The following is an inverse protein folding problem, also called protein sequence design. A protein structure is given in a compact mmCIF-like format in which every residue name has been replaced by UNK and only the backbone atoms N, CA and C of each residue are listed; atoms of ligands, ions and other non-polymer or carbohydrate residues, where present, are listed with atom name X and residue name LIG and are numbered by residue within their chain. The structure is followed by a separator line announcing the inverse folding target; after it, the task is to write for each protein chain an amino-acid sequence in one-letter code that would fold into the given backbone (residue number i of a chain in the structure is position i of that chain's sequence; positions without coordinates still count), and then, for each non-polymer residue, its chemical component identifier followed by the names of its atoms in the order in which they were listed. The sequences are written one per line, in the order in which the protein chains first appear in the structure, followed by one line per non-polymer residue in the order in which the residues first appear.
data_IF_327912006721
#
_entry.id   IF_327912006721
#
_cell.length_a   1.000
_cell.length_b   1.000
_cell.length_c   1.000
_cell.angle_alpha   90.00
_cell.angle_beta   90.00
_cell.angle_gamma   90.00
#
_symmetry.space_group_name_H-M   'P 1'
#
loop_
_entity.id
_entity.type
_entity.pdbx_description
1 polymer ?
#
# COMPACT_ATOMS: atom_id res chain seq x y z
N UNK A 1 0.34 -24.50 4.27
CA UNK A 1 -0.40 -23.93 4.82
C UNK A 1 -0.20 -23.28 6.51
N UNK A 2 -0.53 -22.31 7.53
CA UNK A 2 -0.29 -22.28 8.61
C UNK A 2 -1.31 -22.18 9.85
N UNK A 3 -1.37 -22.32 11.16
CA UNK A 3 -2.61 -22.98 11.57
C UNK A 3 -3.64 -22.20 11.83
N UNK A 4 -3.95 -20.81 10.82
CA UNK A 4 -4.76 -20.23 10.42
C UNK A 4 -5.05 -20.02 9.48
N UNK A 5 -4.90 -21.25 8.60
CA UNK A 5 -5.24 -21.20 7.20
C UNK A 5 -4.73 -20.18 6.26
N UNK A 6 -3.72 -19.92 6.32
CA UNK A 6 -2.52 -18.86 5.66
C UNK A 6 -1.87 -19.53 4.54
N UNK A 7 -2.14 -19.43 3.25
CA UNK A 7 -1.68 -20.34 2.15
C UNK A 7 -0.08 -19.62 2.41
N UNK A 8 0.99 -21.14 2.11
CA UNK A 8 2.75 -20.22 2.21
C UNK A 8 2.83 -21.01 1.22
N UNK A 9 3.84 -21.00 -0.21
CA UNK A 9 4.56 -21.99 -0.91
C UNK A 9 5.30 -22.26 -0.40
N UNK A 10 5.70 -23.99 -0.22
CA UNK A 10 6.73 -24.65 0.41
C UNK A 10 7.92 -24.44 0.27
N UNK A 11 8.45 -24.53 -1.18
CA UNK A 11 9.84 -23.93 -1.43
C UNK A 11 10.00 -22.56 -0.28
N UNK A 12 11.30 -22.24 0.05
CA UNK A 12 11.06 -21.15 1.26
C UNK A 12 12.27 -19.96 0.02
N UNK A 13 12.99 -20.24 -0.52
CA UNK A 13 14.41 -19.45 -1.48
C UNK A 13 13.41 -18.41 -2.67
N UNK A 14 12.98 -18.97 -3.30
CA UNK A 14 12.43 -18.43 -4.65
C UNK A 14 10.91 -18.73 -4.92
N UNK A 15 9.88 -17.39 -4.47
CA UNK A 15 8.55 -17.82 -4.68
C UNK A 15 7.98 -16.44 -5.06
N UNK A 16 6.74 -16.03 -5.20
CA UNK A 16 6.22 -14.58 -5.55
C UNK A 16 5.71 -14.05 -4.14
N UNK A 17 5.65 -14.92 -3.03
CA UNK A 17 5.67 -13.95 -1.72
C UNK A 17 7.16 -13.59 -0.92
N UNK A 18 7.60 -13.26 -2.27
CA UNK A 18 8.70 -12.84 -1.74
C UNK A 18 9.06 -11.24 -2.09
N UNK A 19 10.38 -10.63 -1.68
CA UNK A 19 10.47 -9.34 -2.78
C UNK A 19 9.95 -8.68 -3.55
N UNK A 20 10.30 -7.74 -3.62
CA UNK A 20 9.69 -6.73 -5.26
C UNK A 20 10.65 -7.46 -6.61
N UNK A 21 12.22 -7.97 -5.94
CA UNK A 21 13.18 -8.57 -7.10
C UNK A 21 12.15 -10.11 -7.38
N UNK A 22 11.71 -10.54 -6.22
CA UNK A 22 11.67 -12.27 -6.70
C UNK A 22 9.82 -11.72 -7.49
N UNK A 23 9.42 -11.17 -7.56
CA UNK A 23 8.28 -10.76 -7.68
C UNK A 23 8.28 -10.57 -9.37
N UNK A 24 9.15 -9.29 -9.82
CA UNK A 24 9.39 -8.80 -10.74
C UNK A 24 10.47 -10.33 -11.92
N UNK A 25 10.41 -10.96 -11.63
CA UNK A 25 11.31 -12.19 -11.69
C UNK A 25 10.44 -13.57 -12.37
N UNK A 26 8.70 -13.17 -11.22
CA UNK A 26 8.09 -14.65 -11.76
C UNK A 26 6.95 -14.11 -12.33
N UNK A 27 6.83 -14.73 -14.05
CA UNK A 27 5.30 -14.73 -14.48
C UNK A 27 4.83 -16.00 -14.76
N UNK A 28 3.25 -16.22 -15.36
CA UNK A 28 2.60 -17.29 -15.28
C UNK A 28 3.43 -18.16 -16.52
N UNK A 29 3.57 -19.47 -16.52
CA UNK A 29 3.96 -20.25 -17.66
C UNK A 29 3.04 -20.45 -19.23
N UNK A 30 1.72 -20.42 -18.49
CA UNK A 30 0.78 -20.11 -19.48
C UNK A 30 0.18 -18.93 -19.80
N UNK A 31 0.72 -18.17 -20.53
CA UNK A 31 -0.20 -17.18 -21.37
C UNK A 31 -1.51 -16.98 -21.63
N UNK A 32 -1.97 -15.53 -21.53
CA UNK A 32 -3.36 -15.33 -22.49
C UNK A 32 -3.62 -14.26 -22.92
N UNK A 33 -4.05 -14.50 -24.40
CA UNK A 33 -4.47 -13.27 -24.87
C UNK A 33 -4.75 -12.15 -24.25
N UNK A 34 -4.60 -10.58 -24.62
CA UNK A 34 -4.82 -9.71 -23.49
C UNK A 34 -6.22 -8.96 -23.76
N UNK A 35 -6.71 -9.11 -25.13
CA UNK A 35 -8.62 -8.92 -25.57
C UNK A 35 -8.18 -7.74 -25.44
N UNK A 36 -9.74 -6.85 -25.54
CA UNK A 36 -9.54 -5.72 -25.76
C UNK A 36 -9.33 -4.61 -24.89
N UNK A 37 -9.65 -5.47 -23.70
CA UNK A 37 -9.29 -4.28 -22.00
C UNK A 37 -7.95 -4.41 -21.39
N UNK A 38 -6.92 -5.76 -21.99
CA UNK A 38 -6.10 -6.61 -20.98
C UNK A 38 -4.70 -5.58 -21.18
N UNK A 39 -4.95 -4.60 -22.11
CA UNK A 39 -3.44 -3.51 -21.97
C UNK A 39 -4.11 -2.28 -21.35
N UNK A 40 -5.14 -1.99 -20.77
CA UNK A 40 -6.09 -1.13 -20.06
C UNK A 40 -5.42 -1.24 -18.07
N UNK A 41 -5.91 -2.87 -18.90
CA UNK A 41 -4.99 -3.52 -17.07
C UNK A 41 -3.85 -3.87 -16.80
N UNK A 42 -2.87 -3.81 -17.62
CA UNK A 42 -1.24 -3.68 -17.47
C UNK A 42 -0.95 -1.91 -17.21
N UNK A 43 -1.71 -1.15 -18.05
CA UNK A 43 -1.71 0.10 -17.64
C UNK A 43 -1.66 0.28 -16.55
N UNK A 44 -3.05 0.46 -15.73
CA UNK A 44 -3.65 0.40 -14.74
C UNK A 44 -2.66 -0.03 -13.18
N UNK A 45 -2.23 -1.34 -13.96
CA UNK A 45 -1.07 -1.84 -12.73
C UNK A 45 -0.07 -1.61 -12.31
N UNK A 46 0.29 -1.02 -13.80
CA UNK A 46 1.90 -0.31 -13.95
C UNK A 46 1.83 1.01 -12.75
N UNK A 47 0.50 1.70 -12.85
CA UNK A 47 0.55 2.60 -12.08
C UNK A 47 0.86 2.50 -10.58
N UNK A 48 -0.02 1.62 -10.55
CA UNK A 48 -0.73 1.07 -9.10
C UNK A 48 1.09 0.61 -8.40
N UNK A 49 1.78 0.30 -9.19
CA UNK A 49 3.09 -0.29 -9.02
C UNK A 49 4.30 0.96 -8.56
N UNK A 50 4.07 1.88 -9.37
CA UNK A 50 4.38 3.37 -9.05
C UNK A 50 4.45 3.58 -7.63
N UNK A 51 3.12 3.35 -6.77
CA UNK A 51 2.73 4.04 -5.97
C UNK A 51 2.05 5.25 -6.16
N UNK A 52 1.88 6.05 -6.87
CA UNK A 52 1.23 7.25 -7.57
C UNK A 52 -0.64 6.72 -7.89
N UNK A 53 -0.99 7.96 -7.63
CA UNK A 53 -2.23 8.12 -7.91
C UNK A 53 -2.81 7.08 -7.21
N UNK A 54 -2.83 6.70 -6.48
CA UNK A 54 -3.34 5.58 -5.17
C UNK A 54 -5.05 6.51 -4.92
N UNK A 55 -5.48 7.74 -4.46
CA UNK A 55 -6.07 8.38 -4.59
C UNK A 55 -7.63 8.05 -5.46
N UNK A 56 -6.79 7.89 -6.68
CA UNK A 56 -7.61 8.34 -8.03
C UNK A 56 -8.72 6.94 -8.72
N UNK A 57 -9.74 7.08 -9.22
CA UNK A 57 -10.09 5.52 -10.04
C UNK A 57 -9.19 5.43 -11.02
N UNK A 58 -9.35 4.08 -11.28
CA UNK A 58 -9.17 3.59 -12.64
C UNK A 58 -8.76 4.33 -13.69
N UNK A 59 -9.78 4.82 -13.88
CA UNK A 59 -9.79 5.60 -15.10
C UNK A 59 -8.59 6.68 -15.34
N UNK A 60 -8.45 7.66 -14.04
CA UNK A 60 -7.40 8.74 -14.12
C UNK A 60 -5.82 8.29 -14.45
N UNK A 61 -5.71 6.83 -13.44
CA UNK A 61 -5.07 5.70 -13.65
C UNK A 61 -4.59 5.74 -14.78
N UNK A 62 -5.55 5.22 -15.69
CA UNK A 62 -4.97 4.98 -16.99
C UNK A 62 -4.79 6.06 -17.65
N UNK A 63 -5.76 7.21 -17.44
CA UNK A 63 -4.95 8.63 -18.32
C UNK A 63 -3.54 9.05 -17.94
N UNK A 64 -3.15 8.88 -17.17
CA UNK A 64 -1.82 8.96 -16.48
C UNK A 64 -1.33 8.30 -16.67
N UNK A 65 -0.70 6.70 -16.60
CA UNK A 65 -0.35 5.91 -17.62
C UNK A 65 -0.37 6.13 -19.15
N UNK A 66 -1.03 6.96 -19.32
CA UNK A 66 -0.72 7.31 -21.04
C UNK A 66 -0.12 8.50 -20.94
N UNK A 67 0.02 9.28 -20.09
CA UNK A 67 0.90 10.67 -19.71
C UNK A 67 2.18 10.46 -20.15
N UNK A 68 2.65 9.09 -19.37
CA UNK A 68 4.25 8.59 -19.16
C UNK A 68 5.01 7.78 -19.84
N UNK A 69 4.11 7.53 -21.02
CA UNK A 69 4.22 6.08 -21.96
C UNK A 69 5.78 6.06 -22.33
N UNK A 70 6.29 7.74 -22.88
CA UNK A 70 7.41 7.59 -23.30
C UNK A 70 8.35 6.97 -22.43
N UNK A 71 8.28 7.50 -20.94
CA UNK A 71 9.36 7.02 -19.71
C UNK A 71 9.32 5.36 -19.82
N UNK A 72 7.47 4.73 -19.56
CA UNK A 72 7.54 3.54 -19.95
C UNK A 72 8.34 2.30 -21.12
N UNK A 73 8.14 3.26 -22.40
CA UNK A 73 9.30 2.61 -23.22
C UNK A 73 10.53 2.63 -23.33
N UNK A 74 10.89 3.97 -22.49
CA UNK A 74 12.61 4.22 -22.63
C UNK A 74 13.01 3.28 -21.16
N UNK A 75 12.38 2.67 -20.43
CA UNK A 75 12.66 1.95 -19.27
C UNK A 75 12.59 0.76 -19.47
N UNK A 76 11.81 0.42 -20.64
CA UNK A 76 11.53 -1.00 -21.46
C UNK A 76 12.88 -1.43 -22.42
N UNK A 77 13.04 -0.43 -23.07
CA UNK A 77 13.86 -0.60 -24.22
C UNK A 77 15.76 -0.61 -23.35
N UNK A 78 15.52 0.70 -22.68
CA UNK A 78 17.22 0.97 -22.64
C UNK A 78 16.96 1.38 -20.35
N UNK A 79 16.70 0.06 -20.14
CA UNK A 79 16.83 0.40 -18.75
C UNK A 79 17.84 0.79 -17.67
N UNK A 80 19.02 0.73 -18.14
CA UNK A 80 20.28 0.98 -17.35
C UNK A 80 20.95 2.46 -17.96
N UNK A 81 20.72 2.47 -19.60
CA UNK A 81 21.17 4.07 -20.56
C UNK A 81 20.39 4.61 -20.76
N UNK A 82 18.76 4.50 -20.34
CA UNK A 82 18.00 5.99 -20.35
C UNK A 82 17.88 6.28 -19.14
N UNK A 83 16.56 7.07 -19.19
CA UNK A 83 16.05 8.05 -18.27
C UNK A 83 16.08 7.33 -16.63
N UNK A 84 15.91 5.91 -16.48
CA UNK A 84 15.94 5.11 -15.33
C UNK A 84 14.84 5.21 -14.40
N UNK A 85 13.65 6.01 -14.59
CA UNK A 85 12.22 6.34 -14.84
C UNK A 85 12.04 5.54 -13.51
N UNK A 86 11.89 3.73 -13.91
CA UNK A 86 11.47 2.64 -13.49
C UNK A 86 11.84 2.60 -11.70
N UNK A 87 13.04 3.25 -11.58
CA UNK A 87 14.37 3.02 -10.26
C UNK A 87 13.83 4.01 -9.10
N UNK A 88 13.24 4.76 -9.53
CA UNK A 88 12.35 5.35 -8.43
C UNK A 88 11.02 5.30 -8.15
N UNK A 89 10.34 4.27 -8.46
CA UNK A 89 9.20 3.88 -8.34
C UNK A 89 9.27 2.98 -7.15
N UNK A 90 7.96 2.88 -6.72
CA UNK A 90 7.62 2.41 -5.02
C UNK A 90 8.12 1.04 -5.24
N UNK A 91 7.53 -0.07 -6.32
CA UNK A 91 7.91 -1.01 -6.74
C UNK A 91 9.13 -1.14 -8.19
N UNK A 92 10.22 -1.23 -8.00
CA UNK A 92 11.17 -1.07 -9.54
C UNK A 92 11.05 -2.06 -10.21
N UNK A 93 11.25 -3.16 -9.35
CA UNK A 93 11.65 -4.27 -10.64
C UNK A 93 10.50 -4.94 -11.02
N UNK A 94 9.31 -4.71 -10.32
CA UNK A 94 8.33 -5.36 -10.79
C UNK A 94 7.59 -4.14 -11.53
N UNK A 95 7.89 -3.02 -11.58
CA UNK A 95 7.56 -1.57 -12.71
C UNK A 95 8.48 -1.88 -13.61
N UNK A 96 9.81 -2.24 -13.75
CA UNK A 96 10.15 -2.29 -14.86
C UNK A 96 9.31 -3.98 -15.64
N UNK A 97 9.74 -4.93 -15.13
CA UNK A 97 8.95 -5.99 -16.03
C UNK A 97 7.48 -5.57 -16.64
N UNK A 98 6.51 -4.55 -16.13
CA UNK A 98 5.62 -4.34 -16.61
C UNK A 98 5.73 -3.22 -17.61
N UNK A 99 6.84 -2.57 -17.54
CA UNK A 99 7.07 -1.63 -18.67
C UNK A 99 7.09 -2.34 -20.25
N UNK A 100 7.97 -3.67 -19.64
CA UNK A 100 8.82 -4.64 -20.56
C UNK A 100 7.15 -5.31 -21.66
N UNK A 101 6.56 -5.76 -20.61
CA UNK A 101 5.23 -6.54 -20.85
C UNK A 101 4.50 -5.14 -21.86
N UNK A 102 4.32 -4.35 -21.28
CA UNK A 102 3.34 -3.03 -22.10
C UNK A 102 4.22 -2.83 -23.55
N UNK A 103 4.73 -2.66 -23.60
CA UNK A 103 6.29 -2.19 -24.31
C UNK A 103 5.90 -3.48 -25.37
N UNK A 104 6.24 -5.00 -25.30
CA UNK A 104 5.69 -6.09 -26.23
C UNK A 104 4.32 -5.95 -26.83
N UNK A 105 3.24 -5.63 -25.76
CA UNK A 105 2.00 -5.66 -26.19
C UNK A 105 1.83 -4.60 -27.37
N UNK A 106 2.42 -3.63 -26.74
CA UNK A 106 2.41 -2.41 -28.02
C UNK A 106 2.95 -2.53 -29.35
N UNK A 107 3.86 -3.26 -29.64
CA UNK A 107 4.79 -3.86 -30.71
C UNK A 107 4.02 -5.24 -31.47
N UNK A 108 3.42 -5.60 -31.00
CA UNK A 108 2.84 -7.36 -31.38
C UNK A 108 2.18 -6.69 -32.98
N UNK A 109 2.49 -7.46 -33.90
CA UNK A 109 2.12 -7.67 -34.86
C UNK A 109 0.62 -7.62 -34.55
N UNK A 110 -0.19 -8.55 -34.33
CA UNK A 110 -1.52 -8.54 -34.47
C UNK A 110 -2.30 -8.06 -33.97
N UNK A 111 -1.54 -6.48 -33.20
CA UNK A 111 -1.73 -5.29 -32.14
C UNK A 111 -1.63 -5.81 -30.57
N UNK A 112 -2.14 -4.88 -29.66
CA UNK A 112 -2.35 -5.53 -28.27
C UNK A 112 -2.94 -6.65 -27.82
N UNK A 113 -4.42 -6.65 -28.13
CA UNK A 113 -5.42 -7.59 -28.03
C UNK A 113 -5.07 -8.67 -28.13
N UNK A 114 -4.06 -9.29 -29.38
CA UNK A 114 -3.66 -10.46 -29.67
C UNK A 114 -2.58 -10.68 -29.02
N UNK A 115 -2.10 -9.99 -28.32
CA UNK A 115 -0.50 -10.25 -27.54
C UNK A 115 -1.16 -11.25 -26.00
N UNK A 116 0.00 -12.47 -26.26
CA UNK A 116 -0.17 -13.50 -25.52
C UNK A 116 0.60 -13.14 -23.97
N UNK A 117 -0.46 -12.23 -23.03
CA UNK A 117 0.31 -11.85 -21.92
C UNK A 117 1.33 -12.98 -20.91
N UNK A 118 1.66 -13.12 -20.60
CA UNK A 118 2.18 -14.10 -18.80
C UNK A 118 2.07 -13.26 -17.53
N UNK A 119 2.79 -11.52 -17.72
CA UNK A 119 2.54 -11.17 -16.56
C UNK A 119 0.93 -11.12 -15.61
N UNK A 120 1.18 -11.38 -14.33
CA UNK A 120 0.41 -10.99 -13.07
C UNK A 120 0.14 -9.83 -13.12
N UNK A 121 -0.96 -9.54 -13.46
CA UNK A 121 -1.79 -8.27 -12.99
C UNK A 121 -2.51 -7.71 -11.10
N UNK A 122 -1.62 -7.29 -10.39
CA UNK A 122 -2.55 -7.61 -8.77
C UNK A 122 -3.97 -6.82 -8.70
N UNK A 123 -4.53 -7.41 -8.02
CA UNK A 123 -5.67 -6.18 -7.19
C UNK A 123 -5.32 -7.00 -5.93
N UNK A 124 -5.90 -5.89 -4.70
CA UNK A 124 -5.43 -6.29 -3.68
C UNK A 124 -6.82 -5.25 -2.23
N UNK A 125 -6.81 -6.05 -1.83
CA UNK A 125 -7.93 -5.20 -0.44
C UNK A 125 -7.16 -3.89 0.53
N UNK A 126 -7.35 -2.70 0.17
CA UNK A 126 -7.10 -1.36 0.66
C UNK A 126 -6.59 -2.11 2.37
N UNK A 127 -7.37 -2.64 3.17
CA UNK A 127 -7.00 -3.17 4.64
C UNK A 127 -8.22 -4.79 5.04
N UNK A 128 -7.55 -5.86 4.22
CA UNK A 128 -8.85 -7.00 4.21
C UNK A 128 -8.92 -7.54 5.87
N UNK A 129 -8.25 -6.95 6.83
CA UNK A 129 -8.41 -7.02 8.46
C UNK A 129 -9.92 -6.43 8.37
N UNK A 130 -9.31 -4.90 8.33
CA UNK A 130 -10.60 -4.14 8.49
C UNK A 130 -11.68 -4.11 7.84
N UNK A 131 -11.42 -4.74 6.55
CA UNK A 131 -12.90 -5.35 5.41
C UNK A 131 -13.55 -5.88 6.31
N UNK A 132 -12.83 -6.78 6.87
CA UNK A 132 -13.96 -8.25 7.89
C UNK A 132 -14.27 -7.62 8.85
N UNK A 133 -13.72 -6.94 9.48
CA UNK A 133 -14.35 -6.26 11.04
C UNK A 133 -15.51 -5.61 10.39
N UNK A 134 -15.52 -4.76 9.33
CA UNK A 134 -16.77 -3.66 8.94
C UNK A 134 -18.17 -4.49 8.61
N UNK A 135 -17.66 -5.67 7.74
CA UNK A 135 -18.84 -6.87 7.68
C UNK A 135 -18.92 -7.66 8.64
N UNK A 136 -18.46 -8.11 9.60
CA UNK A 136 -19.39 -8.47 10.62
C UNK A 136 -19.84 -7.68 11.32
N UNK A 137 -19.74 -6.38 11.90
CA UNK A 137 -19.90 -5.86 12.51
C UNK A 137 -21.30 -5.12 11.98
N UNK A 138 -21.56 -5.18 10.68
CA UNK A 138 -21.71 -4.12 9.93
C UNK A 138 -21.91 -2.77 9.90
N UNK A 139 -20.85 -2.31 10.43
CA UNK A 139 -20.57 -0.67 10.59
C UNK A 139 -20.41 0.04 9.11
N UNK A 140 -20.77 1.06 8.58
CA UNK A 140 -21.20 2.07 7.40
C UNK A 140 -19.82 2.38 7.57
N UNK A 141 -19.75 3.74 8.90
CA UNK A 141 -18.36 3.94 8.50
C UNK A 141 -17.22 3.32 8.28
N UNK A 142 -17.16 2.26 8.90
CA UNK A 142 -15.60 1.80 8.62
C UNK A 142 -15.63 1.26 7.37
N UNK A 143 -17.06 0.35 6.50
CA UNK A 143 -17.27 -0.29 5.71
C UNK A 143 -16.95 1.63 4.53
N UNK A 144 -17.52 2.35 4.67
CA UNK A 144 -16.65 3.48 3.78
C UNK A 144 -15.48 3.60 3.80
N UNK A 145 -14.84 3.72 4.80
CA UNK A 145 -13.21 4.10 5.11
C UNK A 145 -12.45 2.61 4.29
N UNK A 146 -12.99 1.71 4.23
CA UNK A 146 -12.07 0.65 3.76
C UNK A 146 -12.84 0.10 2.14
N UNK A 147 -13.59 1.16 1.39
CA UNK A 147 -13.74 0.77 0.08
C UNK A 147 -15.23 -0.75 0.18
N UNK A 148 -15.84 -0.53 0.96
CA UNK A 148 -17.04 -2.50 0.95
C UNK A 148 -17.90 -1.65 0.48
N UNK A 149 -18.10 0.18 0.28
CA UNK A 149 -19.31 0.89 -0.07
C UNK A 149 -19.23 1.11 -1.62
N UNK A 150 -19.94 1.58 -2.68
CA UNK A 150 -19.81 1.68 -3.99
C UNK A 150 -19.06 3.39 -3.55
N UNK A 151 -17.80 3.90 -4.07
CA UNK A 151 -17.87 5.59 -4.17
C UNK A 151 -17.27 5.96 -5.37
N UNK A 152 -17.18 6.50 -5.84
CA UNK A 152 -16.02 7.12 -7.52
C UNK A 152 -15.17 7.02 -7.22
N UNK A 153 -14.48 7.63 -6.23
CA UNK A 153 -12.74 7.56 -5.71
C UNK A 153 -12.76 6.63 -4.37
N UNK A 154 -11.00 6.19 -4.98
CA UNK A 154 -11.16 4.79 -3.41
C UNK A 154 -10.75 5.75 -2.41
N UNK A 155 -11.46 5.22 -1.19
CA UNK A 155 -11.14 5.75 0.15
C UNK A 155 -9.45 4.91 0.89
N UNK A 156 -9.27 5.99 1.86
CA UNK A 156 -7.81 5.38 2.12
C UNK A 156 -8.19 5.27 3.59
N UNK A 157 -8.20 4.74 4.17
CA UNK A 157 -8.49 4.48 6.03
C UNK A 157 -6.73 5.44 6.07
N UNK A 158 -6.02 4.91 5.83
CA UNK A 158 -4.84 5.42 6.52
C UNK A 158 -4.29 7.05 6.62
N UNK A 159 -5.32 7.42 5.45
CA UNK A 159 -5.32 8.81 5.41
C UNK A 159 -6.10 9.95 6.13
N UNK A 160 -6.94 9.34 6.45
CA UNK A 160 -8.23 9.20 7.30
C UNK A 160 -7.50 9.01 8.70
N UNK A 161 -6.93 8.44 9.17
CA UNK A 161 -5.83 7.92 9.99
C UNK A 161 -5.09 9.70 10.67
N UNK A 162 -4.27 9.81 9.92
CA UNK A 162 -3.21 10.92 10.17
C UNK A 162 -3.71 12.06 9.92
N UNK A 163 -5.24 12.66 9.16
CA UNK A 163 -5.19 13.63 9.32
C UNK A 163 -6.19 13.92 10.83
N UNK A 164 -6.50 12.73 11.97
CA UNK A 164 -6.70 12.62 12.78
C UNK A 164 -5.52 12.44 14.25
N UNK A 165 -4.69 12.02 13.68
CA UNK A 165 -3.28 11.64 14.69
C UNK A 165 -2.29 13.08 14.62
N UNK A 166 -2.42 13.77 13.34
CA UNK A 166 -1.72 15.54 12.96
C UNK A 166 -2.76 16.42 13.58
N UNK A 167 -3.89 16.26 13.86
CA UNK A 167 -4.93 16.90 14.38
C UNK A 167 -4.64 17.43 16.03
N UNK A 168 -4.29 16.06 16.48
CA UNK A 168 -4.46 15.72 17.76
C UNK A 168 -2.48 16.14 17.97
N UNK A 169 -1.90 16.22 17.16
CA UNK A 169 -0.23 16.40 17.17
C UNK A 169 -0.14 17.89 17.29
N UNK A 170 -1.07 18.46 16.57
CA UNK A 170 -1.29 20.04 16.70
C UNK A 170 -2.03 20.48 17.89
N UNK A 171 -2.73 20.26 18.80
CA UNK A 171 -3.51 20.21 19.92
C UNK A 171 -2.29 19.88 21.01
N UNK A 172 -1.59 19.17 21.22
CA UNK A 172 -0.19 18.88 21.72
C UNK A 172 0.83 19.66 22.04
N UNK A 173 1.22 20.06 20.41
CA UNK A 173 2.24 20.82 20.72
C UNK A 173 1.80 22.84 20.98
N UNK A 174 0.98 22.66 20.54
CA UNK A 174 0.19 24.21 21.16
C UNK A 174 0.43 24.05 22.68
N UNK A 175 -0.35 23.04 23.32
CA UNK A 175 0.16 22.65 24.76
C UNK A 175 1.04 22.29 25.27
N UNK A 176 2.59 22.84 24.38
CA UNK A 176 4.07 22.60 24.81
C UNK A 176 4.54 21.20 24.94
N UNK A 177 4.00 20.27 24.45
CA UNK A 177 4.35 18.49 24.64
C UNK A 177 5.68 18.95 23.67
N UNK A 178 6.52 18.70 23.60
CA UNK A 178 7.81 18.58 22.77
C UNK A 178 7.99 17.55 22.04
N UNK A 179 7.38 16.18 22.53
CA UNK A 179 7.18 15.41 21.12
C UNK A 179 6.77 15.81 19.84
N UNK A 180 5.52 16.07 20.25
CA UNK A 180 4.35 16.79 19.38
C UNK A 180 5.01 18.08 18.14
N UNK A 181 5.99 18.70 19.04
CA UNK A 181 6.25 19.82 17.98
C UNK A 181 7.35 19.57 16.82
N UNK A 182 8.53 18.40 17.77
CA UNK A 182 8.66 17.91 16.48
C UNK A 182 8.79 17.04 16.21
N UNK A 183 7.49 16.34 16.30
CA UNK A 183 6.48 15.66 14.69
C UNK A 183 5.98 16.27 13.91
N UNK A 184 5.85 17.74 13.81
CA UNK A 184 5.19 18.85 12.57
C UNK A 184 6.10 18.47 11.25
N UNK A 185 5.50 17.75 10.56
CA UNK A 185 5.14 17.01 8.41
C UNK A 185 5.68 16.13 8.83
N UNK A 186 5.72 15.00 9.82
CA UNK A 186 6.43 13.81 9.92
C UNK A 186 5.45 12.76 10.31
N UNK A 187 3.89 13.41 10.42
CA UNK A 187 3.27 12.51 10.87
C UNK A 187 2.80 12.03 9.16
N UNK A 188 3.20 11.04 8.21
CA UNK A 188 2.99 11.08 7.29
C UNK A 188 2.22 9.29 6.62
N UNK A 189 1.39 9.18 5.54
CA UNK A 189 0.97 8.19 5.36
C UNK A 189 1.47 6.72 5.53
N UNK A 190 3.17 6.71 5.22
CA UNK A 190 4.36 6.25 5.45
C UNK A 190 4.58 5.50 6.61
N UNK A 191 4.31 6.25 7.30
CA UNK A 191 5.18 6.16 8.68
C UNK A 191 3.91 5.65 9.67
N UNK A 192 2.39 5.57 9.39
CA UNK A 192 1.55 5.38 10.07
C UNK A 192 0.99 3.91 9.18
N UNK A 193 0.94 3.65 7.99
CA UNK A 193 0.56 2.92 7.50
C UNK A 193 0.64 0.95 7.99
N UNK A 194 1.91 1.04 8.31
CA UNK A 194 2.23 -0.24 9.02
C UNK A 194 1.60 -1.05 10.27
N UNK A 195 1.16 0.55 11.24
CA UNK A 195 0.49 -0.06 12.59
C UNK A 195 -0.93 0.05 12.15
N UNK A 196 -1.13 0.65 11.64
CA UNK A 196 -2.71 0.79 11.19
C UNK A 196 -3.00 -0.53 10.46
N UNK A 197 -2.12 -0.96 9.72
CA UNK A 197 -2.83 -2.60 9.04
C UNK A 197 -2.68 -3.68 10.11
N UNK A 198 -1.41 -3.49 10.89
CA UNK A 198 -1.05 -4.74 11.96
C UNK A 198 -1.87 -4.49 13.31
N UNK A 199 -2.69 -3.28 13.47
CA UNK A 199 -3.46 -3.35 14.41
C UNK A 199 -5.04 -4.22 14.50
N UNK A 200 -5.18 -4.87 13.38
CA UNK A 200 -6.63 -5.86 13.21
C UNK A 200 -5.66 -7.18 13.24
N UNK A 201 -4.83 -7.30 13.13
CA UNK A 201 -3.92 -8.90 13.49
C UNK A 201 -3.39 -8.72 14.74
N UNK A 202 -3.49 -8.16 16.07
CA UNK A 202 -3.01 -8.42 17.58
C UNK A 202 -2.09 -7.29 17.64
N UNK A 203 -1.55 -6.28 16.66
CA UNK A 203 -0.48 -5.65 17.42
C UNK A 203 -0.64 -5.04 18.38
N UNK A 204 0.48 -4.90 19.48
CA UNK A 204 0.16 -4.31 20.83
C UNK A 204 1.12 -2.74 20.54
N UNK A 205 0.73 -1.96 21.66
CA UNK A 205 1.57 -0.66 21.70
C UNK A 205 3.22 -0.60 21.41
N UNK A 206 3.86 -1.38 22.07
CA UNK A 206 5.23 -1.94 21.76
C UNK A 206 5.21 -2.23 20.09
N UNK A 207 4.61 -3.44 19.57
CA UNK A 207 4.83 -3.28 18.37
C UNK A 207 4.28 -2.76 17.34
N UNK A 208 3.87 -1.48 17.49
CA UNK A 208 3.36 -0.63 16.64
C UNK A 208 4.27 0.47 16.61
N UNK A 209 4.69 0.95 17.65
CA UNK A 209 5.63 1.63 18.12
C UNK A 209 7.45 1.24 17.61
N UNK A 210 7.25 -0.31 17.45
CA UNK A 210 8.95 -0.53 16.75
C UNK A 210 8.57 -0.12 15.19
N UNK A 211 7.56 -0.53 14.63
CA UNK A 211 7.21 -0.56 13.21
C UNK A 211 7.35 0.74 12.80
N UNK A 212 6.63 1.68 13.86
CA UNK A 212 6.89 3.44 13.96
C UNK A 212 8.13 3.70 13.89
N UNK A 213 9.46 3.38 14.62
CA UNK A 213 10.48 3.61 14.76
C UNK A 213 11.56 3.62 13.44
N UNK A 214 10.95 2.20 13.21
CA UNK A 214 11.78 1.74 11.66
C UNK A 214 11.73 2.83 10.57
N UNK A 215 10.21 3.22 10.19
CA UNK A 215 9.37 4.18 9.48
C UNK A 215 10.42 5.57 9.12
N UNK A 216 10.53 5.69 10.82
CA UNK A 216 10.73 6.78 10.89
C UNK A 216 12.64 7.37 10.74
N UNK A 217 13.35 5.76 11.38
CA UNK A 217 14.68 6.32 11.02
C UNK A 217 15.07 6.20 9.63
N UNK A 218 14.35 5.59 8.27
CA UNK A 218 14.29 5.62 6.90
C UNK A 218 14.04 6.61 6.20
N UNK A 219 13.97 7.81 7.08
CA UNK A 219 13.67 9.58 7.31
C UNK A 219 14.79 10.12 7.18
N UNK A 220 15.77 10.27 5.91
CA UNK A 220 16.86 11.28 6.20
C UNK A 220 16.88 12.61 6.90
N UNK A 221 15.36 13.15 6.75
CA UNK A 221 14.77 14.65 6.82
C UNK A 221 14.60 14.70 8.51
N UNK A 222 14.77 13.55 9.37
CA UNK A 222 14.04 13.69 10.73
C UNK A 222 14.86 14.40 11.52
N UNK A 223 14.54 14.93 12.48
CA UNK A 223 15.91 16.10 13.04
C UNK A 223 16.55 15.71 14.62
N UNK A 224 16.74 13.96 14.48
CA UNK A 224 17.44 13.50 15.51
C UNK A 224 17.06 12.01 16.03
N UNK A 225 18.50 11.15 15.85
CA UNK A 225 17.97 9.52 16.10
C UNK A 225 17.59 9.37 17.40
N UNK A 226 18.09 10.23 18.28
CA UNK A 226 17.51 10.09 19.85
C UNK A 226 16.33 10.40 20.30
N UNK A 227 15.46 11.30 18.99
CA UNK A 227 14.14 11.59 18.99
C UNK A 227 13.13 10.44 18.44
N UNK A 228 13.58 9.66 18.27
CA UNK A 228 12.91 8.81 17.20
C UNK A 228 12.03 7.47 18.32
N UNK A 229 12.82 7.65 19.16
CA UNK A 229 12.03 6.75 20.24
C UNK A 229 11.02 7.04 20.56
N UNK A 230 11.00 8.33 21.55
CA UNK A 230 9.53 9.13 22.08
C UNK A 230 8.52 9.57 21.01
N UNK A 231 9.11 10.11 19.42
CA UNK A 231 7.94 10.17 18.99
C UNK A 231 7.65 9.01 17.99
N UNK A 232 7.87 7.69 18.09
CA UNK A 232 7.22 6.77 17.67
C UNK A 232 6.22 6.18 18.52
N UNK A 233 6.88 6.19 20.45
CA UNK A 233 5.44 5.95 21.37
C UNK A 233 4.79 6.80 21.30
N UNK A 234 4.62 8.18 20.69
CA UNK A 234 3.57 8.95 20.59
C UNK A 234 2.77 8.50 19.74
N UNK A 235 3.59 8.35 18.24
CA UNK A 235 2.86 8.42 17.43
C UNK A 235 2.29 7.02 17.41
N UNK A 236 2.44 5.34 18.53
CA UNK A 236 2.10 4.91 18.43
C UNK A 236 0.83 4.78 19.11
N UNK A 237 0.59 5.57 19.97
CA UNK A 237 -0.58 5.61 21.15
C UNK A 237 -1.61 6.58 20.19
N UNK A 238 -1.19 7.42 19.91
CA UNK A 238 -2.48 8.47 19.38
C UNK A 238 -2.73 7.55 17.97
N UNK A 239 -2.30 6.61 17.00
CA UNK A 239 -2.73 5.93 15.93
C UNK A 239 -3.58 5.02 16.42
N UNK A 240 -3.48 4.36 17.70
CA UNK A 240 -4.13 3.05 18.29
C UNK A 240 -5.53 3.81 18.45
N UNK A 241 -5.01 4.90 19.21
CA UNK A 241 -6.59 6.14 19.96
C UNK A 241 -7.26 6.18 18.89
N UNK A 242 -6.67 6.40 17.75
CA UNK A 242 -8.05 6.88 16.44
C UNK A 242 -8.16 6.05 16.08
N UNK A 243 -7.92 4.98 15.40
CA UNK A 243 -8.19 3.75 14.71
C UNK A 243 -9.86 3.11 15.79
N UNK A 244 -9.65 3.23 16.91
CA UNK A 244 -10.64 3.09 17.75
C UNK A 244 -11.97 3.98 17.40
N UNK A 245 -11.35 5.51 17.45
CA UNK A 245 -12.58 5.71 17.00
C UNK A 245 -13.24 5.64 15.70
N UNK A 246 -12.43 5.47 14.78
CA UNK A 246 -13.20 5.44 13.22
C UNK A 246 -14.03 4.05 13.38
N UNK A 247 -13.33 3.13 14.26
CA UNK A 247 -14.09 1.73 13.72
C UNK A 247 -14.37 0.95 14.99
N UNK A 248 -15.65 1.66 15.40
CA UNK A 248 -15.72 1.67 17.04
C UNK A 248 -16.49 -0.13 17.02
N UNK A 249 -17.13 -0.67 16.12
CA UNK A 249 -17.69 -1.97 15.94
C UNK A 249 -16.13 -3.25 16.05
N UNK A 250 -15.46 -2.52 15.29
CA UNK A 250 -14.18 -3.39 14.75
C UNK A 250 -13.34 -3.37 16.54
N UNK A 251 -13.43 -2.63 17.40
CA UNK A 251 -12.88 -2.71 19.06
C UNK A 251 -13.91 -3.54 19.53
N UNK A 252 -15.54 -3.28 19.35
CA UNK A 252 -16.20 -3.99 19.98
C UNK A 252 -16.34 -5.57 20.06
N UNK A 253 -15.68 -5.91 18.56
CA UNK A 253 -15.98 -7.74 18.62
C UNK A 253 -14.55 -7.70 18.60
N UNK A 254 -13.39 -7.17 18.88
CA UNK A 254 -12.15 -7.28 19.41
C UNK A 254 -11.74 -7.57 20.51
N UNK A 255 -12.30 -6.96 21.13
CA UNK A 255 -12.84 -6.71 23.23
C UNK A 255 -13.54 -8.07 23.48
N UNK A 256 -14.55 -8.38 22.38
CA UNK A 256 -15.57 -9.24 23.10
C UNK A 256 -14.38 -10.65 22.52
N UNK A 257 -14.45 -11.21 21.60
CA UNK A 257 -13.25 -12.09 21.22
C UNK A 257 -11.89 -12.61 22.23
N UNK A 258 -11.70 -10.94 22.97
CA UNK A 258 -10.62 -10.65 23.62
C UNK A 258 -10.91 -11.24 24.98
N UNK A 259 -12.32 -11.41 25.51
CA UNK A 259 -12.73 -11.88 26.43
C UNK A 259 -13.15 -13.53 27.06
N UNK A 260 -13.47 -14.08 25.48
CA UNK A 260 -14.27 -15.10 25.35
C UNK A 260 -13.00 -16.23 25.12
N UNK A 261 -12.15 -15.98 24.24
CA UNK A 261 -10.71 -16.38 24.18
C UNK A 261 -9.48 -16.53 25.42
#
# INVERSE_FOLDING_TARGET
MDFRGRVYPCPPHFHHMGSDISRGLIVFAKGVPLGPKGLDWLKIHLVNLTGLKKRCPNSERLDFANTILDDVIDSAVNPFEGRRWWQEQEEPWQTLACCREIFAALNHEGGPASFVSHFPVHQDGSCNGLQHYAALGRDRRGAESVNLTNKDCPQDVYSDVVEIVEAQRCRDAAAGVPVAQVLKDFVRRKVIKQSVMTTVYGVTLYGASEQIRKQLRDLDDFPGRDLIGPAAAYLARSTLTSIGRIFTSSTEIQTWFGQVC
#
